data_IF_188316061463
#
_entry.id   IF_188316061463
#
_cell.length_a   1.000
_cell.length_b   1.000
_cell.length_c   1.000
_cell.angle_alpha   90.00
_cell.angle_beta   90.00
_cell.angle_gamma   90.00
#
_symmetry.space_group_name_H-M   'P 1'
#
loop_
_entity.id
_entity.type
_entity.pdbx_description
1 polymer ?
#
# COMPACT_ATOMS: atom_id res chain seq x y z
N UNK A 1 -8.94 -7.08 -16.25
CA UNK A 1 -10.22 -7.10 -15.88
C UNK A 1 -9.85 -8.31 -14.85
N UNK A 2 -9.88 -8.44 -13.65
CA UNK A 2 -9.18 -9.55 -12.69
C UNK A 2 -10.89 -10.29 -12.76
N UNK A 3 -10.87 -11.66 -13.04
CA UNK A 3 -12.54 -12.31 -12.66
C UNK A 3 -12.32 -12.54 -11.15
N UNK A 4 -12.85 -11.63 -10.25
CA UNK A 4 -12.78 -12.04 -8.95
C UNK A 4 -13.83 -13.05 -8.42
N UNK A 5 -13.89 -14.39 -7.90
CA UNK A 5 -15.10 -15.11 -7.71
C UNK A 5 -15.34 -14.75 -6.02
N UNK A 6 -16.35 -13.99 -6.14
CA UNK A 6 -16.75 -14.02 -4.35
C UNK A 6 -17.12 -15.43 -3.79
N UNK A 7 -17.44 -16.57 -4.90
CA UNK A 7 -17.63 -17.65 -3.16
C UNK A 7 -16.46 -18.75 -3.50
N UNK A 8 -15.06 -18.04 -3.85
CA UNK A 8 -14.09 -18.87 -4.42
C UNK A 8 -13.21 -18.53 -2.96
N UNK A 9 -12.63 -19.44 -2.41
CA UNK A 9 -11.65 -19.20 -1.10
C UNK A 9 -10.28 -17.90 -1.63
N UNK A 10 -10.10 -16.77 -1.28
CA UNK A 10 -8.72 -16.24 -1.98
C UNK A 10 -7.82 -16.80 -1.79
N UNK A 11 -6.58 -16.58 -2.64
CA UNK A 11 -5.26 -16.79 -2.52
C UNK A 11 -4.33 -16.33 -1.57
N UNK A 12 -4.83 -14.89 -1.41
CA UNK A 12 -4.18 -14.00 -0.83
C UNK A 12 -4.04 -14.42 0.51
N UNK A 13 -2.78 -14.90 0.93
CA UNK A 13 -2.00 -14.52 2.40
C UNK A 13 -2.14 -13.91 2.97
N UNK A 14 -2.75 -13.22 4.59
CA UNK A 14 -2.50 -12.49 5.69
C UNK A 14 -0.95 -12.13 5.36
N UNK A 15 -0.17 -12.42 5.65
CA UNK A 15 1.30 -12.25 5.76
C UNK A 15 2.02 -11.75 4.33
N UNK A 16 1.33 -11.98 3.13
CA UNK A 16 1.45 -10.91 1.97
C UNK A 16 0.76 -9.61 2.04
N UNK A 17 -0.47 -9.44 2.46
CA UNK A 17 -1.06 -8.13 2.83
C UNK A 17 -0.46 -7.56 3.54
N UNK A 18 0.06 -8.21 4.61
CA UNK A 18 0.83 -6.89 5.62
C UNK A 18 2.47 -6.29 5.34
N UNK A 19 2.80 -7.35 4.54
CA UNK A 19 3.83 -7.54 3.86
C UNK A 19 4.20 -6.52 2.81
N UNK A 20 3.44 -6.33 2.05
CA UNK A 20 3.31 -5.57 1.07
C UNK A 20 2.80 -3.99 1.20
N UNK A 21 2.06 -4.23 2.20
CA UNK A 21 1.35 -2.86 3.02
C UNK A 21 3.09 -2.09 3.42
N UNK A 22 3.45 -2.61 4.12
CA UNK A 22 5.04 -2.13 4.96
C UNK A 22 5.82 -1.94 4.08
N UNK A 23 6.13 -2.69 2.48
CA UNK A 23 6.70 -2.43 1.38
C UNK A 23 6.21 -1.36 0.30
N UNK A 24 5.43 -1.16 0.11
CA UNK A 24 4.81 -0.15 -0.25
C UNK A 24 5.22 1.13 0.37
N UNK A 25 4.83 1.18 2.06
CA UNK A 25 4.74 2.84 2.71
C UNK A 25 6.35 3.25 2.62
N UNK A 26 7.14 1.97 2.56
CA UNK A 26 8.48 2.08 2.75
C UNK A 26 9.33 3.17 1.54
N UNK A 27 8.05 3.09 0.53
CA UNK A 27 8.66 3.30 -0.70
C UNK A 27 8.23 5.38 -1.15
N UNK A 28 7.04 5.36 -0.38
CA UNK A 28 6.48 6.73 -0.20
C UNK A 28 7.22 7.59 0.07
N UNK A 29 8.51 8.00 -0.38
CA UNK A 29 9.33 9.64 -0.03
C UNK A 29 8.72 10.38 -0.53
N UNK A 30 8.51 11.70 0.24
CA UNK A 30 8.43 13.14 0.20
C UNK A 30 9.63 13.27 0.46
N UNK A 31 10.26 13.07 1.70
CA UNK A 31 11.76 14.31 1.86
C UNK A 31 12.79 13.20 1.56
N UNK A 32 13.75 13.10 0.44
CA UNK A 32 14.68 12.11 0.30
C UNK A 32 15.70 12.11 1.28
N UNK A 33 16.40 11.53 2.07
CA UNK A 33 17.59 11.06 2.60
C UNK A 33 17.88 10.13 3.83
N UNK A 34 19.12 9.84 4.15
CA UNK A 34 18.96 8.70 5.04
C UNK A 34 19.57 9.03 6.30
N UNK A 35 19.87 10.52 6.58
CA UNK A 35 20.19 10.97 8.28
C UNK A 35 18.85 10.90 8.82
N UNK A 36 19.10 10.85 10.25
CA UNK A 36 17.79 10.73 10.94
C UNK A 36 16.79 12.08 11.12
N UNK A 37 17.34 13.30 10.31
CA UNK A 37 15.95 14.46 10.45
C UNK A 37 15.44 14.11 9.11
N UNK A 38 16.09 13.91 7.98
CA UNK A 38 15.54 13.47 6.81
C UNK A 38 14.49 12.24 7.12
N UNK A 39 14.37 11.24 7.85
CA UNK A 39 13.83 9.94 8.14
C UNK A 39 12.61 10.37 8.89
N UNK A 40 12.78 11.13 9.89
CA UNK A 40 11.52 12.01 10.62
C UNK A 40 10.61 12.82 10.31
N UNK A 41 11.32 13.52 9.14
CA UNK A 41 10.41 14.43 8.31
C UNK A 41 10.26 14.00 7.40
N UNK A 42 9.94 13.07 6.61
CA UNK A 42 9.04 11.96 6.16
C UNK A 42 8.38 11.22 6.45
N UNK A 43 8.29 10.66 7.81
CA UNK A 43 7.46 10.21 8.64
C UNK A 43 6.58 11.07 9.01
N UNK A 44 7.12 12.32 9.17
CA UNK A 44 5.24 13.31 9.60
C UNK A 44 4.95 13.89 8.49
N UNK A 45 5.80 13.93 7.35
CA UNK A 45 4.84 14.20 5.91
C UNK A 45 4.10 13.10 5.74
N UNK A 46 4.32 12.19 5.68
CA UNK A 46 2.92 10.78 5.05
C UNK A 46 2.28 10.48 6.53
N UNK A 47 2.44 10.37 7.57
CA UNK A 47 1.42 10.11 8.55
C UNK A 47 0.33 9.56 8.17
N UNK A 48 -0.75 10.30 7.99
CA UNK A 48 -1.77 10.52 7.37
C UNK A 48 -1.69 9.64 6.45
N UNK A 49 -0.91 9.60 5.14
CA UNK A 49 -1.39 8.64 4.42
C UNK A 49 -0.81 7.37 4.70
N UNK A 50 -0.06 7.08 5.64
CA UNK A 50 0.54 5.16 5.97
C UNK A 50 -0.87 5.16 6.75
N UNK A 51 -1.38 6.38 7.53
CA UNK A 51 -2.49 5.67 8.55
C UNK A 51 -3.49 5.47 7.48
N UNK A 52 -3.73 6.61 6.25
CA UNK A 52 -5.09 5.79 5.52
C UNK A 52 -4.97 4.27 4.78
N UNK A 53 -3.58 3.77 4.18
CA UNK A 53 -3.13 3.00 3.48
C UNK A 53 -3.86 1.79 4.30
N UNK A 54 -3.46 1.93 5.29
CA UNK A 54 -2.91 0.86 6.61
C UNK A 54 -5.03 0.20 7.18
N UNK A 55 -5.57 0.88 7.03
CA UNK A 55 -6.49 1.41 7.25
C UNK A 55 -7.97 0.88 6.55
N UNK A 56 -7.41 1.26 5.20
CA UNK A 56 -7.91 0.62 4.12
C UNK A 56 -7.97 -0.58 3.32
N UNK A 57 -6.30 -0.80 3.62
CA UNK A 57 -5.39 -2.03 2.96
C UNK A 57 -5.51 -3.44 4.08
N UNK A 58 -6.42 -3.16 5.15
CA UNK A 58 -6.01 -4.05 6.38
C UNK A 58 -6.42 -5.74 6.18
N UNK A 59 -5.35 -6.58 6.20
CA UNK A 59 -6.26 -8.23 5.76
C UNK A 59 -7.27 -8.17 5.46
N UNK A 60 -8.71 -7.87 6.46
CA UNK A 60 -9.94 -8.18 6.77
C UNK A 60 -10.43 -7.70 5.74
N UNK A 61 -10.36 -6.57 5.23
CA UNK A 61 -10.86 -5.69 4.66
C UNK A 61 -10.33 -5.91 2.94
N UNK A 62 -9.41 -6.45 2.96
CA UNK A 62 -8.76 -7.11 1.12
C UNK A 62 -9.35 -8.53 1.37
N UNK A 63 -8.66 -9.30 2.36
CA UNK A 63 -8.77 -10.93 1.98
C UNK A 63 -10.75 -10.90 1.79
N UNK A 64 -11.26 -10.30 2.68
CA UNK A 64 -12.75 -10.79 3.29
C UNK A 64 -13.94 -10.40 2.69
N UNK A 65 -13.67 -8.90 2.85
CA UNK A 65 -14.90 -7.98 2.34
C UNK A 65 -14.81 -7.79 0.81
N UNK A 66 -13.21 -7.30 0.64
CA UNK A 66 -13.03 -6.97 -1.27
C UNK A 66 -12.85 -8.03 -1.57
N UNK A 67 -12.05 -9.22 -1.20
CA UNK A 67 -11.93 -10.51 -2.01
C UNK A 67 -10.84 -10.71 -2.92
N UNK A 68 -9.65 -9.77 -2.67
CA UNK A 68 -8.73 -9.69 -3.86
C UNK A 68 -8.01 -11.35 -3.82
N UNK A 69 -7.60 -11.54 -4.80
CA UNK A 69 -6.67 -12.38 -5.16
C UNK A 69 -5.21 -11.81 -5.22
N UNK A 70 -4.18 -12.71 -5.01
CA UNK A 70 -2.79 -12.07 -4.77
C UNK A 70 -2.62 -11.43 -5.95
N UNK A 71 -2.85 -11.81 -7.12
CA UNK A 71 -2.70 -11.01 -8.09
C UNK A 71 -2.94 -9.43 -8.00
N UNK A 72 -4.33 -9.62 -7.88
CA UNK A 72 -4.65 -7.96 -7.83
C UNK A 72 -4.43 -7.45 -6.69
N UNK A 73 -4.31 -7.82 -5.91
CA UNK A 73 -3.32 -6.95 -4.59
C UNK A 73 -2.24 -6.84 -4.89
N UNK A 74 -1.18 -7.43 -5.93
CA UNK A 74 -0.22 -6.80 -6.28
C UNK A 74 -0.06 -5.71 -7.08
N UNK A 75 -1.21 -5.69 -8.33
CA UNK A 75 -1.43 -4.73 -9.26
C UNK A 75 -2.08 -3.64 -8.28
N UNK A 76 -3.21 -3.88 -7.45
CA UNK A 76 -3.25 -2.34 -6.79
C UNK A 76 -2.22 -2.02 -5.95
N UNK A 77 -1.05 -2.55 -5.29
CA UNK A 77 0.15 -1.63 -4.71
C UNK A 77 0.86 -0.99 -5.74
N UNK A 78 1.15 -1.84 -6.67
CA UNK A 78 1.87 -1.30 -7.78
C UNK A 78 1.33 0.40 -8.21
N UNK A 79 0.06 0.16 -8.52
CA UNK A 79 -0.65 1.17 -8.93
C UNK A 79 -0.85 2.30 -7.87
N UNK A 80 -1.31 2.37 -6.65
CA UNK A 80 -0.83 2.80 -5.77
C UNK A 80 0.37 3.62 -5.58
N UNK A 81 1.46 2.58 -5.42
CA UNK A 81 2.68 3.26 -5.43
C UNK A 81 2.76 4.64 -6.44
N UNK A 82 2.54 4.29 -8.02
CA UNK A 82 3.04 5.00 -9.07
C UNK A 82 1.99 6.30 -8.93
N UNK A 83 0.82 5.82 -8.70
CA UNK A 83 -0.16 7.45 -8.48
C UNK A 83 0.74 8.31 -7.00
N UNK A 84 1.02 7.42 -6.06
CA UNK A 84 1.62 8.57 -5.22
C UNK A 84 3.12 9.51 -5.41
N UNK A 85 3.51 8.57 -6.93
CA UNK A 85 4.90 9.34 -7.49
C UNK A 85 4.51 10.23 -8.10
N UNK A 86 3.40 10.12 -9.38
CA UNK A 86 2.82 11.01 -9.76
C UNK A 86 2.56 12.23 -9.45
N UNK A 87 1.43 11.90 -8.43
CA UNK A 87 0.66 12.69 -7.31
C UNK A 87 2.07 14.19 -6.94
N UNK A 88 2.89 13.39 -6.98
CA UNK A 88 3.90 15.15 -6.34
C UNK A 88 4.04 15.91 -7.01
N UNK A 89 4.17 17.42 -6.24
CA UNK A 89 4.53 18.61 -7.02
C UNK A 89 5.49 18.34 -7.67
N UNK A 90 5.71 19.14 -9.17
CA UNK A 90 7.03 19.05 -9.74
C UNK A 90 7.63 20.54 -9.26
N UNK A 91 9.22 20.17 -9.20
CA UNK A 91 9.69 21.73 -8.62
C UNK A 91 9.26 23.03 -9.43
#
# INVERSE_FOLDING_TARGET
>A
NFHINKRAPTDLSPLRVIQGVKDLLRKCIIVAGEDHLSKQANENATLLFQCLVRSTLCTKAVSDDSRLSAEAFEWLIGEIESRFQQAQCQP
#
